data_IF_911749457296
#
_entry.id   IF_911749457296
#
_cell.length_a   1.000
_cell.length_b   1.000
_cell.length_c   1.000
_cell.angle_alpha   90.00
_cell.angle_beta   90.00
_cell.angle_gamma   90.00
#
_symmetry.space_group_name_H-M   'P 1'
#
loop_
_entity.id
_entity.type
_entity.pdbx_description
1 polymer ?
#
# COMPACT_ATOMS: atom_id res chain seq x y z
N UNK A 1 -14.56 14.80 -5.59
CA UNK A 1 -13.79 14.34 -4.41
C UNK A 1 -12.80 13.15 -4.56
N UNK A 2 -11.84 13.44 -4.64
CA UNK A 2 -10.50 12.46 -5.14
C UNK A 2 -10.64 11.33 -3.66
N UNK A 3 -10.23 9.96 -4.56
CA UNK A 3 -10.45 8.71 -3.71
C UNK A 3 -9.53 8.49 -2.55
N UNK A 4 -8.22 9.23 -2.37
CA UNK A 4 -7.62 9.47 -1.23
C UNK A 4 -7.89 9.93 -0.33
N UNK A 5 -8.98 10.99 -0.19
CA UNK A 5 -9.66 11.41 0.48
C UNK A 5 -11.14 10.91 1.33
N UNK A 6 -11.13 9.85 0.22
CA UNK A 6 -12.30 9.09 0.96
C UNK A 6 -12.38 7.69 1.69
N UNK A 7 -10.62 7.14 1.00
CA UNK A 7 -9.80 6.35 2.07
C UNK A 7 -9.81 6.96 3.52
N UNK A 8 -9.14 8.35 3.71
CA UNK A 8 -8.68 8.90 4.91
C UNK A 8 -10.16 9.16 5.90
N UNK A 9 -11.09 9.68 4.94
CA UNK A 9 -12.46 10.01 5.52
C UNK A 9 -13.09 8.39 6.23
N UNK A 10 -13.08 7.47 5.22
CA UNK A 10 -13.62 6.11 6.03
C UNK A 10 -13.11 5.54 7.08
N UNK A 11 -11.73 5.94 7.28
CA UNK A 11 -10.66 5.46 8.16
C UNK A 11 -10.89 6.28 9.64
N UNK A 12 -11.34 7.35 9.61
CA UNK A 12 -11.43 8.62 10.82
C UNK A 12 -13.04 7.42 11.16
N UNK A 13 -13.90 7.53 10.47
CA UNK A 13 -15.38 6.82 10.74
C UNK A 13 -15.34 5.49 11.38
N UNK A 14 -14.28 4.71 10.59
CA UNK A 14 -13.95 3.05 11.29
C UNK A 14 -12.85 3.09 12.84
N UNK A 15 -11.84 3.99 12.76
CA UNK A 15 -11.81 4.71 13.96
C UNK A 15 -12.61 5.14 15.19
N UNK A 16 -13.41 6.00 15.20
CA UNK A 16 -14.46 6.17 16.07
C UNK A 16 -15.34 5.16 16.16
N UNK A 17 -15.72 4.44 14.93
CA UNK A 17 -17.07 3.32 15.32
C UNK A 17 -16.40 2.39 16.28
N UNK A 18 -14.68 2.20 16.58
CA UNK A 18 -14.19 1.02 17.17
C UNK A 18 -13.85 1.92 18.53
N UNK A 19 -13.95 3.12 18.56
CA UNK A 19 -13.28 3.79 20.01
C UNK A 19 -11.78 4.32 20.08
N UNK A 20 -11.51 4.31 18.69
CA UNK A 20 -9.99 4.38 18.69
C UNK A 20 -9.72 6.20 18.11
N UNK A 21 -9.01 6.84 18.58
CA UNK A 21 -8.92 8.28 18.22
C UNK A 21 -7.73 8.09 17.20
N UNK A 22 -8.33 8.08 15.71
CA UNK A 22 -7.36 8.56 14.33
C UNK A 22 -6.98 9.15 14.36
N UNK A 23 -5.79 9.90 15.53
CA UNK A 23 -4.72 11.12 15.11
C UNK A 23 -3.75 10.35 15.83
N UNK A 24 -3.70 9.78 17.37
CA UNK A 24 -3.20 9.61 17.87
C UNK A 24 -2.97 7.75 17.90
N UNK A 25 -4.13 7.37 17.49
CA UNK A 25 -4.18 5.79 17.47
C UNK A 25 -4.31 4.79 18.75
N UNK A 26 -4.52 5.58 19.57
CA UNK A 26 -4.94 5.09 21.04
C UNK A 26 -6.49 4.85 21.69
N UNK A 27 -6.66 3.75 21.91
CA UNK A 27 -8.09 3.96 22.39
C UNK A 27 -8.84 4.89 23.04
N UNK A 28 -9.60 5.58 22.95
CA UNK A 28 -10.55 6.35 24.12
C UNK A 28 -10.77 5.73 25.48
N UNK A 29 -10.53 6.26 25.93
CA UNK A 29 -11.23 6.40 27.82
C UNK A 29 -12.78 5.54 27.58
N UNK A 30 -13.34 4.76 28.19
CA UNK A 30 -14.62 4.31 28.04
C UNK A 30 -15.75 5.84 28.32
N UNK A 31 -15.27 6.02 29.63
CA UNK A 31 -16.28 7.23 29.64
C UNK A 31 -15.98 8.43 28.84
N UNK A 32 -16.41 8.13 27.19
CA UNK A 32 -16.41 9.21 26.33
C UNK A 32 -17.46 9.12 25.34
N UNK A 33 -17.94 10.34 24.90
CA UNK A 33 -18.55 10.39 23.99
C UNK A 33 -18.82 9.72 22.75
N UNK A 34 -17.11 9.74 22.33
CA UNK A 34 -17.07 8.44 21.54
C UNK A 34 -17.12 6.65 21.76
N UNK A 35 -17.17 6.44 23.04
CA UNK A 35 -17.89 5.05 23.14
C UNK A 35 -19.69 5.04 23.23
N UNK A 36 -20.33 5.82 23.42
CA UNK A 36 -21.68 5.74 23.03
C UNK A 36 -22.25 5.13 22.19
N UNK A 37 -22.77 3.50 22.63
CA UNK A 37 -23.36 3.25 21.39
C UNK A 37 -23.98 3.59 19.99
N UNK A 38 -24.84 4.79 20.16
CA UNK A 38 -25.11 5.15 19.19
C UNK A 38 -24.28 6.16 18.28
N UNK A 39 -23.23 6.85 18.87
CA UNK A 39 -22.01 7.26 18.11
C UNK A 39 -21.53 6.53 17.15
N UNK A 40 -20.62 4.85 17.71
CA UNK A 40 -20.52 3.88 17.26
C UNK A 40 -21.24 3.40 16.34
N UNK A 41 -22.08 3.16 16.25
CA UNK A 41 -23.48 3.37 15.06
C UNK A 41 -23.59 4.36 13.77
N UNK A 42 -23.66 5.48 14.28
CA UNK A 42 -23.76 6.65 13.02
C UNK A 42 -22.08 6.54 12.50
N UNK A 43 -21.22 5.99 13.09
CA UNK A 43 -19.85 6.25 12.60
C UNK A 43 -19.80 4.78 11.32
N UNK A 44 -20.31 3.95 11.98
CA UNK A 44 -20.88 2.43 11.03
C UNK A 44 -21.65 3.01 9.89
N UNK A 45 -22.90 3.90 10.20
CA UNK A 45 -23.50 3.80 8.73
C UNK A 45 -22.69 4.93 7.89
N UNK A 46 -21.83 5.90 8.65
CA UNK A 46 -20.82 6.69 7.37
C UNK A 46 -20.06 5.97 6.90
N UNK A 47 -19.19 5.26 7.78
CA UNK A 47 -18.60 3.78 6.55
C UNK A 47 -19.28 3.30 5.29
N UNK A 48 -20.60 2.56 5.82
CA UNK A 48 -21.31 2.31 4.58
C UNK A 48 -21.62 3.20 3.72
N UNK A 49 -21.70 4.32 3.84
CA UNK A 49 -21.98 5.51 3.11
C UNK A 49 -20.52 5.96 2.13
N UNK A 50 -19.78 6.01 2.52
CA UNK A 50 -18.52 6.41 2.38
C UNK A 50 -17.77 4.98 1.52
N UNK A 51 -18.40 3.76 1.72
CA UNK A 51 -18.08 2.53 0.49
C UNK A 51 -18.67 2.33 -0.48
N UNK A 52 -20.15 2.96 0.03
CA UNK A 52 -20.81 3.27 -1.75
C UNK A 52 -20.25 4.22 -2.47
N UNK A 53 -19.98 5.12 -1.98
CA UNK A 53 -19.12 6.12 -2.63
C UNK A 53 -18.30 6.03 -3.45
N UNK A 54 -17.16 5.18 -2.70
CA UNK A 54 -15.81 4.60 -3.23
C UNK A 54 -16.04 4.08 -3.81
N UNK A 55 -17.66 2.96 -4.25
CA UNK A 55 -17.56 1.89 -5.40
C UNK A 55 -17.64 2.27 -6.27
N UNK A 56 -18.93 3.35 -6.30
CA UNK A 56 -19.27 3.97 -7.42
C UNK A 56 -18.20 4.87 -8.26
N UNK A 57 -16.83 5.51 -7.51
CA UNK A 57 -16.31 6.19 -8.60
C UNK A 57 -15.22 5.26 -9.04
N UNK A 58 -14.86 3.98 -8.02
CA UNK A 58 -13.79 3.25 -8.43
C UNK A 58 -14.65 2.33 -9.53
N UNK A 59 -15.23 2.40 -10.26
CA UNK A 59 -15.79 1.47 -11.31
C UNK A 59 -15.59 0.12 -11.13
N UNK A 60 -16.61 -0.60 -10.48
CA UNK A 60 -16.68 -2.06 -11.14
C UNK A 60 -15.35 -3.30 -10.63
N UNK A 61 -15.27 -3.67 -9.32
CA UNK A 61 -14.15 -4.65 -9.34
C UNK A 61 -14.44 -5.18 -7.92
N UNK A 62 -14.87 -6.32 -7.33
CA UNK A 62 -15.20 -7.00 -6.50
C UNK A 62 -14.05 -6.63 -5.05
N UNK A 63 -14.67 -5.44 -4.12
CA UNK A 63 -14.33 -5.16 -3.01
C UNK A 63 -14.62 -6.08 -1.50
N UNK A 64 -13.42 -6.69 -1.11
CA UNK A 64 -13.98 -7.44 -0.26
C UNK A 64 -14.97 -6.21 1.04
N UNK A 65 -16.15 -6.66 1.05
CA UNK A 65 -16.90 -5.81 1.74
C UNK A 65 -16.20 -5.82 3.38
N UNK A 66 -16.60 -4.52 3.95
CA UNK A 66 -16.06 -4.08 4.91
C UNK A 66 -14.23 -3.75 5.29
N UNK A 67 -13.54 -4.17 3.98
CA UNK A 67 -11.90 -3.99 4.44
C UNK A 67 -11.49 -2.97 3.55
N UNK A 68 -11.18 -2.23 4.63
CA UNK A 68 -10.20 -0.35 3.75
C UNK A 68 -8.82 -0.95 2.59
N UNK A 69 -8.70 -0.52 1.60
CA UNK A 69 -7.60 -0.78 0.54
C UNK A 69 -6.45 -0.08 0.82
N UNK A 70 -5.18 -0.28 1.48
CA UNK A 70 -3.88 0.06 1.83
C UNK A 70 -3.45 0.97 1.29
N UNK A 71 -3.37 2.00 2.34
CA UNK A 71 -2.97 4.00 1.87
C UNK A 71 -2.22 4.28 3.07
N UNK A 72 -1.57 5.13 2.90
CA UNK A 72 -0.51 6.12 3.61
C UNK A 72 -1.66 7.33 4.07
N UNK A 73 -1.66 8.07 5.26
CA UNK A 73 -2.05 9.10 5.38
C UNK A 73 -0.74 9.69 4.94
N UNK A 74 -1.23 11.62 4.55
CA UNK A 74 -0.85 12.68 4.06
C UNK A 74 0.71 12.83 5.50
N UNK A 75 -0.06 12.99 6.41
CA UNK A 75 1.15 13.34 7.42
C UNK A 75 1.58 12.14 7.72
N UNK A 76 1.32 11.02 7.66
CA UNK A 76 2.33 9.59 7.58
C UNK A 76 3.28 9.82 6.67
N UNK A 77 2.60 10.18 5.20
CA UNK A 77 3.96 10.11 3.82
C UNK A 77 4.95 11.30 4.31
N UNK A 78 4.90 12.18 4.63
CA UNK A 78 5.71 13.31 4.93
C UNK A 78 6.40 12.45 6.15
N UNK A 79 6.52 11.69 7.30
CA UNK A 79 7.05 11.24 7.90
C UNK A 79 7.83 9.98 7.63
N UNK A 80 7.64 9.36 6.72
CA UNK A 80 7.66 8.32 5.68
C UNK A 80 9.30 8.27 6.30
N UNK A 81 10.13 7.00 7.08
CA UNK A 81 11.04 6.19 7.61
C UNK A 81 11.83 5.94 6.06
N UNK A 82 12.21 6.35 5.05
CA UNK A 82 12.78 6.48 3.74
C UNK A 82 14.28 5.25 4.19
N UNK A 83 14.98 4.36 3.79
CA UNK A 83 16.21 3.65 3.55
C UNK A 83 17.35 4.58 2.98
N UNK A 84 18.34 4.74 3.61
CA UNK A 84 19.52 5.79 2.65
C UNK A 84 19.98 4.88 1.70
N UNK A 85 20.30 3.42 2.25
CA UNK A 85 20.58 2.15 1.50
C UNK A 85 19.38 1.66 0.67
N UNK A 86 20.24 1.51 -0.74
CA UNK A 86 19.28 0.31 -1.58
C UNK A 86 18.18 -0.70 -0.47
N UNK A 87 17.11 -0.69 -0.82
CA UNK A 87 16.30 -1.91 -0.31
C UNK A 87 15.51 -2.57 -0.88
N UNK A 88 15.40 -4.25 -0.92
CA UNK A 88 14.16 -4.88 -2.28
C UNK A 88 13.04 -4.49 -1.49
N UNK A 89 11.97 -4.47 -2.65
CA UNK A 89 10.71 -3.75 -2.81
C UNK A 89 9.60 -4.55 -1.22
N UNK A 90 10.15 -5.75 -0.88
CA UNK A 90 9.85 -6.72 0.65
C UNK A 90 10.34 -5.73 1.21
N UNK A 91 11.14 -6.09 1.53
CA UNK A 91 11.59 -4.39 2.89
C UNK A 91 11.29 -3.31 2.91
N UNK A 92 10.62 -2.47 2.18
CA UNK A 92 9.99 -1.57 1.67
C UNK A 92 8.53 -1.87 1.74
N UNK A 93 7.93 -2.96 1.37
CA UNK A 93 6.54 -3.60 1.98
C UNK A 93 6.45 -3.37 3.22
N UNK A 94 7.37 -4.04 3.70
CA UNK A 94 6.71 -4.30 5.35
C UNK A 94 7.17 -2.88 6.35
N UNK A 95 8.31 -2.06 5.82
CA UNK A 95 8.38 -0.90 6.50
C UNK A 95 6.37 -0.10 6.26
N UNK A 96 6.33 -0.38 4.41
CA UNK A 96 4.67 0.53 4.72
C UNK A 96 3.86 0.03 5.55
N UNK A 97 4.11 -1.11 5.43
CA UNK A 97 2.82 -2.27 6.66
C UNK A 97 2.97 -2.01 7.90
N UNK A 98 4.09 -1.36 8.54
CA UNK A 98 4.03 -0.40 9.84
C UNK A 98 2.70 0.70 9.80
N UNK A 99 2.17 0.88 8.86
CA UNK A 99 1.31 2.15 8.81
C UNK A 99 -0.03 1.36 8.31
N UNK A 100 -0.17 -0.03 8.63
CA UNK A 100 -1.57 -0.64 8.37
C UNK A 100 -2.53 0.04 9.36
N UNK A 101 -3.37 0.05 9.77
CA UNK A 101 -4.42 0.60 10.76
C UNK A 101 -5.43 -0.98 10.57
N UNK A 102 -6.41 -0.39 11.83
CA UNK A 102 -7.13 -2.12 12.10
C UNK A 102 -8.64 -1.44 10.61
N UNK A 103 -8.73 -2.59 10.19
CA UNK A 103 -9.64 -2.54 9.19
C UNK A 103 -9.14 -2.36 7.53
N UNK A 104 -7.87 -2.16 7.50
CA UNK A 104 -7.11 -2.16 6.17
C UNK A 104 -6.97 -3.22 5.92
N UNK A 105 -6.76 -3.80 4.66
CA UNK A 105 -5.76 -4.43 4.21
C UNK A 105 -4.12 -4.36 4.26
N UNK A 106 -3.44 -5.36 4.58
CA UNK A 106 -1.65 -5.22 4.88
C UNK A 106 -1.58 -5.38 2.72
N UNK A 107 -0.48 -4.64 2.48
CA UNK A 107 -0.05 -4.28 1.47
C UNK A 107 0.89 -5.57 1.03
N UNK A 108 1.05 -6.25 -0.15
CA UNK A 108 1.09 -7.20 -0.88
C UNK A 108 2.89 -6.77 -1.77
N UNK A 109 4.03 -7.40 -1.35
CA UNK A 109 4.91 -7.14 -2.35
C UNK A 109 4.82 -7.33 -3.67
N UNK A 110 3.85 -8.44 -3.86
CA UNK A 110 3.13 -8.80 -5.37
C UNK A 110 2.62 -7.87 -5.78
N UNK A 111 1.85 -7.27 -5.32
CA UNK A 111 1.35 -6.36 -6.00
C UNK A 111 1.49 -4.75 -6.30
N UNK A 112 2.83 -4.34 -5.46
CA UNK A 112 3.95 -4.05 -6.02
C UNK A 112 4.62 -4.02 -6.85
N UNK A 113 4.93 -4.86 -7.39
CA UNK A 113 6.07 -6.18 -8.36
C UNK A 113 5.08 -5.85 -9.40
N UNK A 114 3.82 -6.15 -9.19
CA UNK A 114 3.37 -6.32 -10.39
C UNK A 114 2.41 -5.03 -10.77
N UNK A 115 2.33 -4.15 -9.78
CA UNK A 115 2.36 -2.79 -10.73
C UNK A 115 3.00 -1.92 -11.13
N UNK A 116 4.87 -2.22 -10.85
CA UNK A 116 5.57 -1.77 -11.51
C UNK A 116 5.97 -2.19 -13.05
N UNK A 117 5.66 -3.45 -12.77
CA UNK A 117 5.83 -4.45 -14.11
C UNK A 117 4.56 -3.82 -15.05
N UNK A 118 3.34 -3.58 -14.62
CA UNK A 118 2.25 -3.33 -15.40
C UNK A 118 2.57 -1.60 -16.13
N UNK A 119 3.35 -0.85 -14.64
CA UNK A 119 3.51 0.59 -15.68
C UNK A 119 5.03 0.68 -16.19
N UNK A 120 5.84 -0.76 -16.60
CA UNK A 120 6.67 -0.87 -17.42
C UNK A 120 8.59 0.20 -16.56
N UNK A 121 8.01 0.33 -15.57
CA UNK A 121 8.88 0.21 -14.55
C UNK A 121 10.19 -1.23 -14.20
N UNK A 122 9.47 -2.64 -14.40
CA UNK A 122 10.25 -3.41 -14.80
C UNK A 122 9.40 -4.38 -15.95
N UNK A 123 10.27 -5.28 -16.40
CA UNK A 123 10.13 -6.35 -17.08
C UNK A 123 10.30 -7.85 -16.69
N UNK A 124 9.81 -8.52 -17.36
CA UNK A 124 9.87 -10.07 -17.53
C UNK A 124 11.40 -10.31 -18.20
N UNK A 125 12.04 -11.27 -17.75
CA UNK A 125 13.27 -11.46 -18.13
C UNK A 125 12.90 -13.29 -18.27
N UNK A 126 12.92 -13.88 -19.61
CA UNK A 126 12.78 -15.54 -19.43
C UNK A 126 14.71 -15.60 -19.44
N UNK A 127 14.69 -16.42 -18.39
CA UNK A 127 16.15 -17.59 -18.34
C UNK A 127 16.41 -18.89 -19.66
N UNK A 128 14.35 -19.41 -19.08
CA UNK A 128 14.29 -20.64 -20.19
C UNK A 128 12.65 -20.57 -20.84
N UNK A 129 12.61 -21.34 -21.09
CA UNK A 129 10.97 -21.61 -21.42
C UNK A 129 9.70 -22.03 -19.93
N UNK A 130 10.53 -22.34 -18.84
CA UNK A 130 9.84 -22.65 -18.05
C UNK A 130 10.46 -20.95 -16.37
N UNK A 131 11.40 -20.83 -16.83
CA UNK A 131 12.01 -19.98 -15.48
C UNK A 131 11.76 -18.17 -16.01
N UNK A 132 11.26 -17.32 -15.53
CA UNK A 132 11.87 -16.01 -15.61
C UNK A 132 11.48 -15.24 -14.37
N UNK A 133 12.13 -14.11 -14.43
CA UNK A 133 12.71 -13.20 -13.30
C UNK A 133 12.28 -11.66 -13.82
N UNK A 134 12.19 -10.88 -12.83
CA UNK A 134 11.85 -9.52 -13.06
C UNK A 134 13.42 -8.65 -13.24
N UNK A 135 13.57 -8.01 -14.22
CA UNK A 135 14.60 -6.93 -13.96
C UNK A 135 14.06 -5.74 -14.50
N UNK A 136 14.86 -4.33 -13.92
CA UNK A 136 14.30 -2.53 -14.24
C UNK A 136 14.20 -2.92 -15.51
N UNK A 137 13.65 -1.81 -16.46
CA UNK A 137 14.14 -1.40 -17.63
C UNK A 137 14.75 -0.49 -17.36
N UNK A 138 14.93 0.84 -18.64
CA UNK A 138 15.80 1.45 -18.28
C UNK A 138 15.24 2.74 -17.55
N UNK A 139 14.15 2.85 -17.82
CA UNK A 139 12.94 3.99 -16.75
C UNK A 139 12.87 3.37 -15.49
N UNK A 140 12.75 1.92 -14.80
CA UNK A 140 13.04 1.77 -13.50
C UNK A 140 14.70 2.13 -13.29
N UNK A 141 15.35 1.79 -13.57
CA UNK A 141 16.87 2.40 -13.82
C UNK A 141 16.77 3.78 -13.65
N UNK A 142 16.19 4.77 -14.78
CA UNK A 142 16.41 5.91 -14.16
C UNK A 142 15.93 6.41 -13.10
N UNK A 143 14.57 5.76 -12.55
CA UNK A 143 13.60 5.76 -11.37
C UNK A 143 14.60 6.08 -10.07
N UNK A 144 15.85 5.25 -9.92
CA UNK A 144 16.78 4.27 -9.24
C UNK A 144 16.41 2.56 -8.98
N UNK A 145 15.70 1.89 -9.55
CA UNK A 145 15.92 0.70 -9.24
C UNK A 145 17.44 0.09 -9.93
N UNK A 146 17.62 -0.96 -8.82
CA UNK A 146 19.23 -1.53 -9.18
C UNK A 146 18.98 -2.48 -8.77
N UNK A 147 19.57 -3.55 -10.04
CA UNK A 147 19.75 -4.95 -9.97
C UNK A 147 20.66 -5.66 -9.39
N UNK A 148 20.93 -6.20 -8.80
CA UNK A 148 21.98 -7.18 -8.20
C UNK A 148 21.94 -8.09 -8.39
N UNK A 149 23.26 -9.33 -8.57
CA UNK A 149 23.65 -10.49 -8.46
C UNK A 149 23.59 -11.15 -7.12
N UNK A 150 23.15 -11.62 -6.13
CA UNK A 150 23.30 -12.66 -5.52
C UNK A 150 23.36 -13.93 -5.46
N UNK A 151 24.23 -14.79 -4.62
CA UNK A 151 24.11 -16.14 -4.65
C UNK A 151 23.90 -16.52 -3.39
N UNK A 152 22.92 -17.72 -3.55
CA UNK A 152 22.26 -18.61 -2.06
C UNK A 152 23.82 -19.19 -1.67
N UNK A 153 23.16 -20.16 -0.53
CA UNK A 153 24.50 -21.12 0.07
C UNK A 153 24.16 -22.01 -0.78
N UNK A 154 23.79 -22.18 -1.51
CA UNK A 154 23.92 -24.07 -2.64
C UNK A 154 24.63 -23.24 -3.32
N UNK A 155 25.41 -21.86 -3.84
CA UNK A 155 25.93 -21.48 -5.16
C UNK A 155 25.25 -21.16 -6.33
N UNK A 156 24.08 -21.10 -6.49
CA UNK A 156 23.27 -20.46 -7.77
C UNK A 156 22.83 -18.98 -7.56
N UNK A 157 23.28 -18.64 -8.71
CA UNK A 157 23.00 -17.03 -8.70
C UNK A 157 21.74 -16.44 -8.79
N UNK A 158 21.14 -15.65 -8.61
CA UNK A 158 19.72 -14.86 -8.73
C UNK A 158 19.93 -13.64 -8.23
N UNK A 159 18.91 -12.78 -9.40
CA UNK A 159 18.99 -11.46 -9.00
C UNK A 159 18.02 -10.75 -8.46
N UNK A 160 18.38 -9.86 -7.59
CA UNK A 160 17.10 -9.05 -6.53
C UNK A 160 17.16 -7.57 -6.90
N UNK A 161 16.01 -7.04 -7.30
CA UNK A 161 15.34 -5.31 -7.44
C UNK A 161 15.66 -5.12 -6.30
N UNK A 162 16.79 -3.99 -5.96
CA UNK A 162 16.49 -3.10 -4.94
C UNK A 162 16.39 -1.62 -5.32
N UNK A 163 15.49 -0.91 -4.60
CA UNK A 163 15.06 0.67 -4.22
C UNK A 163 16.06 1.57 -3.67
N UNK A 164 16.80 2.34 -4.39
CA UNK A 164 17.60 3.56 -3.61
C UNK A 164 16.12 4.22 -2.96
N UNK A 165 16.62 5.70 -2.20
CA UNK A 165 15.77 6.78 -1.78
C UNK A 165 14.72 7.58 -2.75
N UNK A 166 15.50 7.19 -4.04
CA UNK A 166 14.48 7.94 -5.06
C UNK A 166 13.51 7.82 -5.83
N UNK A 167 13.39 6.07 -5.84
CA UNK A 167 12.60 5.08 -5.92
C UNK A 167 11.45 4.60 -5.10
N UNK A 168 12.31 4.30 -3.70
CA UNK A 168 11.53 4.52 -2.35
C UNK A 168 10.20 5.67 -2.33
N UNK A 169 10.83 6.87 -2.41
CA UNK A 169 10.34 8.37 -2.69
C UNK A 169 8.89 8.31 -3.80
N UNK A 170 9.40 7.92 -5.12
CA UNK A 170 8.29 7.32 -5.66
C UNK A 170 7.29 6.46 -5.73
N UNK A 171 7.81 5.45 -5.17
CA UNK A 171 6.67 4.10 -5.05
C UNK A 171 6.08 4.26 -3.71
N UNK A 172 6.27 5.34 -2.41
CA UNK A 172 5.46 5.78 -1.52
C UNK A 172 4.27 7.20 -2.17
N UNK A 173 4.69 7.79 -3.21
CA UNK A 173 4.15 9.40 -3.28
C UNK A 173 2.57 8.80 -4.73
N UNK A 174 3.55 7.63 -5.29
CA UNK A 174 2.50 6.93 -6.36
C UNK A 174 1.98 5.48 -6.06
N UNK A 175 1.71 5.25 -4.53
CA UNK A 175 1.45 4.22 -3.99
C UNK A 175 0.04 3.52 -4.58
N UNK A 176 -0.94 4.42 -4.67
CA UNK A 176 -1.76 4.39 -5.41
C UNK A 176 -2.00 3.71 -6.52
N UNK A 177 -1.87 4.80 -7.39
CA UNK A 177 -1.77 4.33 -8.77
C UNK A 177 -1.14 3.03 -9.12
N UNK A 178 0.25 2.87 -8.43
CA UNK A 178 1.08 1.30 -8.31
C UNK A 178 -0.09 0.31 -7.93
N UNK A 179 -1.36 0.25 -7.07
CA UNK A 179 -1.60 -0.72 -6.58
C UNK A 179 -2.69 -0.86 -7.52
N UNK A 180 -3.52 -0.29 -7.91
CA UNK A 180 -4.60 -0.09 -9.11
C UNK A 180 -3.83 -0.54 -10.45
N UNK A 181 -2.97 -0.27 -10.59
CA UNK A 181 -2.14 -0.73 -11.99
C UNK A 181 -1.97 -2.41 -11.99
N UNK A 182 -1.62 -2.68 -10.40
CA UNK A 182 -1.52 -4.27 -9.88
C UNK A 182 -3.36 -5.12 -10.57
N UNK A 183 -4.13 -4.43 -10.61
CA UNK A 183 -5.42 -4.85 -10.58
C UNK A 183 -5.74 -5.36 -11.89
N UNK A 184 -5.27 -4.52 -12.84
CA UNK A 184 -5.67 -4.64 -14.09
C UNK A 184 -4.97 -5.52 -15.01
N UNK A 185 -5.91 -6.18 -15.34
CA UNK A 185 -5.28 -7.94 -15.88
C UNK A 185 -5.82 -8.88 -15.44
#
# INVERSE_FOLDING_TARGET
>A
MELSKLYEMRYYANSLMNGIDPTSRVQFVEDTVMNIPQIKKYNEDVCNLIDSMIVSIASAGERQKGKIPFFIMKEDRENFPYFEKPVSISELCICMNKFVLPGMVKLRATDLTRGLLNLGYLKEVSIDDEKSYKAPTLEGVSLGIIEEKRTNSYGNSYSVNLYNIDSQKYIVKELAGIIEASRNT
#
